data_IF_337842084151
#
_entry.id   IF_337842084151
#
_cell.length_a   1.000
_cell.length_b   1.000
_cell.length_c   1.000
_cell.angle_alpha   90.00
_cell.angle_beta   90.00
_cell.angle_gamma   90.00
#
_symmetry.space_group_name_H-M   'P 1'
#
loop_
_entity.id
_entity.type
_entity.pdbx_description
1 polymer ?
#
# COMPACT_ATOMS: atom_id res chain seq x y z
N UNK A 1 -19.12 1.37 1.86
CA UNK A 1 -17.90 1.35 3.06
C UNK A 1 -18.38 0.24 4.37
N UNK A 2 -19.10 0.19 4.84
CA UNK A 2 -19.47 -0.85 5.91
C UNK A 2 -18.96 -2.41 5.54
N UNK A 3 -19.44 -2.37 4.22
CA UNK A 3 -18.72 -3.66 3.65
C UNK A 3 -17.78 -4.26 3.03
N UNK A 4 -16.90 -2.96 3.16
CA UNK A 4 -15.20 -3.03 3.01
C UNK A 4 -14.16 -3.69 4.60
N UNK A 5 -15.14 -2.86 5.32
CA UNK A 5 -14.45 -2.84 6.66
C UNK A 5 -15.15 -4.28 7.22
N UNK A 6 -16.08 -4.83 7.12
CA UNK A 6 -16.47 -6.29 7.47
C UNK A 6 -15.58 -6.98 6.61
N UNK A 7 -15.68 -7.02 5.23
CA UNK A 7 -14.80 -8.11 4.19
C UNK A 7 -12.87 -7.79 5.20
N UNK A 8 -12.66 -7.03 5.45
CA UNK A 8 -11.35 -6.65 6.13
C UNK A 8 -11.02 -7.64 7.07
N UNK A 9 -11.95 -7.30 7.85
CA UNK A 9 -12.04 -8.09 9.24
C UNK A 9 -12.11 -9.60 9.28
N UNK A 10 -13.22 -9.96 8.19
CA UNK A 10 -13.82 -11.32 8.05
C UNK A 10 -12.64 -11.97 6.95
N UNK A 11 -11.75 -11.68 6.45
CA UNK A 11 -10.89 -12.30 5.83
C UNK A 11 -9.42 -11.76 5.78
N UNK A 12 -9.50 -10.69 6.65
CA UNK A 12 -7.70 -9.55 6.42
C UNK A 12 -8.13 -9.93 4.79
N UNK A 13 -6.34 -9.75 4.78
CA UNK A 13 -5.64 -9.42 3.29
C UNK A 13 -6.34 -10.48 2.20
N UNK A 14 -6.84 -11.45 2.45
CA UNK A 14 -7.07 -12.53 1.44
C UNK A 14 -8.19 -12.15 0.46
N UNK A 15 -9.10 -10.47 0.76
CA UNK A 15 -10.02 -10.18 -0.15
C UNK A 15 -10.04 -8.54 -0.27
N UNK A 16 -10.05 -7.88 -1.28
CA UNK A 16 -10.16 -6.45 -1.30
C UNK A 16 -10.79 -5.68 -2.56
N UNK A 17 -11.40 -4.35 -2.16
CA UNK A 17 -11.85 -4.02 -3.19
C UNK A 17 -10.58 -3.79 -4.23
N UNK A 18 -11.18 -4.24 -5.83
CA UNK A 18 -9.92 -3.69 -6.53
C UNK A 18 -10.50 -2.07 -7.38
N UNK A 19 -9.11 -1.80 -7.97
CA UNK A 19 -9.66 -0.74 -8.55
C UNK A 19 -10.47 -1.02 -9.34
N UNK A 20 -11.46 -0.28 -9.85
CA UNK A 20 -12.41 -0.39 -11.46
C UNK A 20 -11.74 -0.91 -12.45
N UNK A 21 -12.11 -2.41 -12.89
CA UNK A 21 -11.53 -3.68 -13.97
C UNK A 21 -11.56 -2.53 -15.11
N UNK A 22 -11.53 -2.73 -16.31
CA UNK A 22 -11.22 -2.06 -17.78
C UNK A 22 -12.82 -2.62 -17.84
N UNK A 23 -13.62 -3.60 -17.13
CA UNK A 23 -15.02 -3.50 -17.12
C UNK A 23 -16.08 -3.35 -16.56
N UNK A 24 -15.00 -2.22 -16.15
CA UNK A 24 -16.45 -0.82 -15.00
C UNK A 24 -16.96 -1.64 -13.69
N UNK A 25 -16.39 -2.45 -13.37
CA UNK A 25 -16.85 -3.69 -12.00
C UNK A 25 -16.01 -3.48 -10.79
N UNK A 26 -16.31 -2.37 -10.12
CA UNK A 26 -15.16 -2.38 -8.73
C UNK A 26 -15.76 -3.65 -7.92
N UNK A 27 -15.27 -4.91 -8.10
CA UNK A 27 -15.36 -6.40 -7.19
C UNK A 27 -14.43 -6.46 -5.99
N UNK A 28 -15.35 -6.68 -4.79
CA UNK A 28 -14.71 -7.47 -3.94
C UNK A 28 -14.10 -8.89 -4.66
N UNK A 29 -12.18 -9.00 -4.93
CA UNK A 29 -12.29 -9.53 -5.28
C UNK A 29 -10.88 -10.24 -4.24
N UNK A 30 -11.37 -11.73 -4.05
CA UNK A 30 -10.63 -12.53 -3.40
C UNK A 30 -9.37 -13.67 -4.22
N UNK A 31 -8.28 -13.81 -3.98
CA UNK A 31 -7.52 -14.37 -4.18
C UNK A 31 -7.02 -15.59 -3.03
N UNK A 32 -6.73 -16.65 -4.25
CA UNK A 32 -6.32 -17.98 -3.31
C UNK A 32 -5.67 -18.84 -4.44
N UNK A 33 -4.99 -19.65 -3.17
CA UNK A 33 -3.92 -20.06 -4.11
C UNK A 33 -4.56 -21.83 -4.76
N UNK A 34 -6.02 -22.29 -4.04
CA UNK A 34 -6.58 -23.05 -4.52
C UNK A 34 -8.01 -23.18 -4.53
N UNK A 35 -8.62 -23.92 -5.53
CA UNK A 35 -10.22 -23.56 -5.34
C UNK A 35 -10.85 -23.75 -4.43
N UNK A 36 -10.82 -24.89 -3.83
CA UNK A 36 -11.23 -24.93 -2.16
C UNK A 36 -11.27 -24.14 -1.82
N UNK A 37 -10.00 -23.09 -1.41
CA UNK A 37 -10.31 -22.28 -0.35
C UNK A 37 -11.21 -21.02 -1.24
N UNK A 38 -10.80 -21.17 -2.44
CA UNK A 38 -11.49 -20.02 -2.90
C UNK A 38 -13.35 -20.30 -2.90
N UNK A 39 -13.58 -21.24 -2.95
CA UNK A 39 -15.35 -21.42 -2.65
C UNK A 39 -16.11 -21.62 -1.33
N UNK A 40 -14.83 -22.12 -0.68
CA UNK A 40 -15.14 -21.56 1.05
C UNK A 40 -15.14 -20.19 1.51
N UNK A 41 -14.36 -19.41 1.09
CA UNK A 41 -14.37 -17.83 1.51
C UNK A 41 -15.20 -16.94 0.43
N UNK A 42 -15.67 -17.73 -0.55
CA UNK A 42 -16.45 -16.93 -1.30
C UNK A 42 -18.37 -17.47 -1.02
N UNK A 43 -18.40 -18.34 -0.11
CA UNK A 43 -19.52 -18.76 0.67
C UNK A 43 -19.26 -17.35 1.74
N UNK A 44 -18.34 -17.34 2.86
CA UNK A 44 -18.72 -16.29 3.74
C UNK A 44 -18.45 -15.28 3.09
N UNK A 45 -18.86 -14.47 1.96
CA UNK A 45 -18.64 -13.14 1.35
C UNK A 45 -20.61 -12.96 1.06
N UNK A 46 -21.11 -13.95 1.02
CA UNK A 46 -22.97 -13.71 1.08
C UNK A 46 -23.16 -13.15 2.63
N UNK A 47 -22.34 -13.91 3.67
CA UNK A 47 -22.90 -13.83 4.30
C UNK A 47 -22.39 -12.40 5.47
N UNK A 48 -20.84 -12.23 4.76
CA UNK A 48 -20.83 -11.05 4.94
C UNK A 48 -21.16 -10.05 4.14
N UNK A 49 -21.93 -9.77 3.16
CA UNK A 49 -22.49 -8.94 2.53
C UNK A 49 -23.85 -8.90 3.07
N UNK A 50 -24.02 -9.82 3.79
CA UNK A 50 -26.30 -9.50 4.41
C UNK A 50 -26.86 -10.19 3.44
N UNK A 51 -26.31 -11.15 2.57
CA UNK A 51 -27.70 -11.82 2.00
C UNK A 51 -28.19 -12.86 2.80
N UNK A 52 -28.81 -13.03 2.35
CA UNK A 52 -30.65 -14.37 3.17
C UNK A 52 -29.00 -15.23 2.78
N UNK A 53 -29.64 -16.41 4.05
CA UNK A 53 -28.75 -17.72 3.75
C UNK A 53 -29.07 -18.60 2.53
N UNK A 54 -28.37 -19.36 1.86
CA UNK A 54 -28.84 -20.03 0.84
C UNK A 54 -28.80 -21.14 1.38
N UNK A 55 -30.31 -21.67 1.14
CA UNK A 55 -30.57 -22.90 1.16
C UNK A 55 -30.68 -23.96 1.23
N UNK A 56 -29.82 -24.35 0.05
CA UNK A 56 -29.42 -25.13 -1.08
C UNK A 56 -27.36 -25.44 -0.60
N UNK A 57 -27.07 -24.73 0.15
CA UNK A 57 -25.69 -24.28 0.30
C UNK A 57 -24.75 -23.89 -0.34
N UNK A 58 -23.42 -23.18 -0.18
CA UNK A 58 -22.92 -22.64 -1.19
C UNK A 58 -22.08 -23.89 -2.10
N UNK A 59 -21.96 -23.86 -3.25
CA UNK A 59 -21.50 -24.84 -4.23
C UNK A 59 -20.95 -23.76 -5.48
N UNK A 60 -19.85 -23.95 -5.68
CA UNK A 60 -18.64 -23.83 -7.09
C UNK A 60 -19.49 -24.34 -8.38
N UNK A 61 -19.48 -23.35 -9.38
CA UNK A 61 -20.17 -24.70 -10.38
C UNK A 61 -18.55 -24.25 -11.51
N UNK A 62 -18.25 -24.82 -12.03
CA UNK A 62 -17.36 -24.75 -13.23
C UNK A 62 -18.37 -23.87 -14.08
N UNK A 63 -17.57 -23.16 -15.04
CA UNK A 63 -17.93 -21.70 -16.47
C UNK A 63 -17.42 -22.84 -17.58
N UNK A 64 -18.41 -23.41 -18.25
CA UNK A 64 -18.50 -24.41 -19.62
C UNK A 64 -17.41 -23.26 -20.50
N UNK A 65 -16.24 -24.11 -20.77
CA UNK A 65 -15.25 -23.59 -21.91
C UNK A 65 -14.37 -22.73 -21.21
N UNK A 66 -14.43 -22.86 -19.81
CA UNK A 66 -13.07 -22.18 -19.03
C UNK A 66 -12.72 -22.50 -17.43
N UNK A 67 -11.48 -22.20 -17.23
CA UNK A 67 -10.95 -22.55 -16.27
C UNK A 67 -11.65 -21.95 -14.62
N UNK A 68 -12.71 -21.04 -15.04
CA UNK A 68 -13.12 -20.61 -14.38
C UNK A 68 -14.14 -21.46 -13.39
N UNK A 69 -14.94 -20.63 -12.41
CA UNK A 69 -15.95 -20.95 -11.46
C UNK A 69 -17.24 -19.80 -11.11
N UNK A 70 -18.51 -20.26 -10.76
CA UNK A 70 -19.01 -19.33 -9.99
C UNK A 70 -19.57 -19.87 -8.90
N UNK A 71 -19.88 -19.08 -8.14
CA UNK A 71 -20.60 -19.32 -7.21
C UNK A 71 -22.27 -18.01 -6.56
N UNK A 72 -23.02 -18.95 -6.33
CA UNK A 72 -24.19 -18.19 -5.99
C UNK A 72 -24.11 -18.10 -4.45
N UNK A 73 -23.88 -16.72 -4.29
CA UNK A 73 -23.93 -16.17 -2.83
C UNK A 73 -25.37 -15.67 -1.40
N UNK A 74 -26.40 -16.00 -2.03
CA UNK A 74 -27.34 -16.05 -1.58
C UNK A 74 -29.06 -16.60 -2.18
N UNK A 75 -30.21 -16.78 -1.93
CA UNK A 75 -31.03 -17.27 -2.76
C UNK A 75 -31.65 -16.90 -3.76
N UNK A 76 -31.18 -15.41 -4.57
CA UNK A 76 -31.36 -14.89 -5.49
C UNK A 76 -30.27 -15.11 -6.40
N UNK A 77 -30.70 -15.98 -7.62
CA UNK A 77 -29.16 -16.24 -8.58
C UNK A 77 -28.40 -14.83 -9.63
N UNK A 78 -28.98 -13.77 -9.33
CA UNK A 78 -28.58 -12.39 -9.28
C UNK A 78 -27.01 -12.29 -8.83
N UNK A 79 -27.26 -12.73 -7.42
CA UNK A 79 -25.81 -12.59 -6.58
C UNK A 79 -25.23 -13.84 -6.63
N UNK A 80 -24.64 -13.60 -7.95
CA UNK A 80 -23.54 -14.40 -8.25
C UNK A 80 -22.11 -13.70 -7.85
N UNK A 81 -21.05 -14.67 -7.82
CA UNK A 81 -19.81 -14.00 -8.13
C UNK A 81 -18.84 -15.59 -8.76
N UNK A 82 -17.88 -14.37 -9.82
CA UNK A 82 -17.19 -15.05 -10.84
C UNK A 82 -15.70 -15.20 -9.65
N UNK A 83 -15.31 -16.59 -9.80
CA UNK A 83 -13.97 -17.65 -9.04
C UNK A 83 -13.29 -17.55 -10.44
N UNK A 84 -12.42 -17.11 -10.23
CA UNK A 84 -11.26 -17.00 -11.50
C UNK A 84 -9.78 -17.07 -10.80
N UNK A 85 -8.96 -18.16 -11.94
CA UNK A 85 -7.38 -18.74 -11.55
C UNK A 85 -6.78 -17.89 -12.35
N UNK A 86 -6.81 -16.66 -12.12
CA UNK A 86 -5.78 -15.59 -12.73
C UNK A 86 -5.42 -14.72 -11.81
N UNK A 87 -4.16 -13.82 -12.32
CA UNK A 87 -3.63 -12.56 -11.22
C UNK A 87 -4.68 -11.49 -10.80
N UNK A 88 -4.44 -11.47 -9.39
CA UNK A 88 -4.65 -10.56 -8.74
C UNK A 88 -4.60 -9.07 -9.21
N UNK A 89 -6.49 -8.62 -9.32
CA UNK A 89 -6.71 -7.22 -9.79
C UNK A 89 -6.00 -6.45 -9.11
N UNK A 90 -5.44 -5.54 -9.31
CA UNK A 90 -4.18 -4.67 -8.03
C UNK A 90 -5.71 -4.41 -6.81
N UNK A 91 -4.77 -3.70 -5.96
CA UNK A 91 -6.05 -3.74 -4.66
C UNK A 91 -5.91 -1.88 -4.36
N UNK A 92 -7.22 -1.53 -4.28
CA UNK A 92 -7.19 -0.14 -4.44
C UNK A 92 -6.67 0.43 -3.66
N UNK A 93 -5.36 1.71 -3.87
CA UNK A 93 -4.53 2.31 -3.24
C UNK A 93 -5.51 3.22 -1.76
N UNK A 94 -6.40 3.63 -2.18
CA UNK A 94 -7.24 4.19 -1.08
C UNK A 94 -7.13 3.35 0.17
N UNK A 95 -6.46 3.81 1.39
CA UNK A 95 -6.35 3.79 2.61
C UNK A 95 -7.74 3.71 3.46
N UNK A 96 -7.81 3.07 4.25
CA UNK A 96 -9.05 3.59 5.22
C UNK A 96 -8.59 4.25 6.86
N UNK A 97 -8.76 5.69 6.25
CA UNK A 97 -8.98 6.26 8.05
C UNK A 97 -10.31 7.09 8.17
N UNK A 98 -10.36 6.27 9.56
CA UNK A 98 -11.26 6.93 10.39
C UNK A 98 -12.83 6.31 9.61
N UNK A 99 -12.87 4.58 9.29
CA UNK A 99 -13.93 4.35 8.59
C UNK A 99 -14.21 4.46 7.14
N UNK A 100 -13.18 6.09 6.53
CA UNK A 100 -13.83 6.52 4.76
C UNK A 100 -12.12 6.01 4.36
N UNK A 101 -12.56 5.65 3.03
CA UNK A 101 -11.54 5.29 2.20
C UNK A 101 -10.85 7.14 1.73
N UNK A 102 -9.53 7.00 1.74
CA UNK A 102 -9.03 8.00 1.67
C UNK A 102 -7.77 8.24 0.16
N UNK A 103 -7.37 9.25 -0.22
CA UNK A 103 -6.47 9.34 -1.18
C UNK A 103 -5.06 9.29 -0.36
N UNK A 104 -4.22 8.48 -0.72
CA UNK A 104 -2.89 9.03 -0.27
C UNK A 104 -2.28 10.14 -1.05
N UNK A 105 -1.79 11.53 -0.42
CA UNK A 105 -0.82 12.77 -0.87
C UNK A 105 0.07 13.18 -0.04
N UNK A 106 1.01 12.64 0.03
CA UNK A 106 2.03 12.66 1.07
C UNK A 106 2.85 14.00 0.39
N UNK A 107 3.71 14.41 1.17
CA UNK A 107 4.76 15.73 1.12
C UNK A 107 5.22 16.12 -0.09
N UNK A 108 5.49 14.87 -0.42
CA UNK A 108 5.81 14.89 -2.29
C UNK A 108 5.21 15.16 -3.30
N UNK A 109 3.42 15.99 -2.85
CA UNK A 109 2.60 15.39 -4.36
C UNK A 109 2.98 16.66 -5.27
N UNK A 110 3.70 17.68 -5.06
CA UNK A 110 3.95 18.75 -5.82
C UNK A 110 4.80 18.50 -6.53
N UNK A 111 5.68 17.22 -6.56
CA UNK A 111 6.76 17.26 -7.55
C UNK A 111 6.26 16.42 -8.87
N UNK A 112 6.80 16.68 -10.03
CA UNK A 112 6.30 16.36 -11.55
C UNK A 112 6.55 14.66 -11.28
N UNK A 113 5.75 13.96 -11.30
CA UNK A 113 6.25 12.50 -11.44
C UNK A 113 7.13 12.11 -12.65
N UNK A 114 7.88 11.17 -12.72
CA UNK A 114 8.23 10.80 -13.96
C UNK A 114 7.64 10.06 -15.24
N UNK A 115 8.07 9.76 -16.14
CA UNK A 115 7.12 9.25 -16.64
C UNK A 115 6.72 7.40 -16.86
N UNK A 116 7.57 6.84 -16.05
CA UNK A 116 7.37 5.31 -15.33
C UNK A 116 6.89 5.30 -14.33
N UNK A 117 5.60 6.01 -14.01
CA UNK A 117 5.14 5.78 -12.91
C UNK A 117 4.01 4.51 -12.46
N UNK A 118 4.59 3.81 -12.27
CA UNK A 118 3.61 2.03 -12.09
C UNK A 118 3.30 1.23 -10.69
N UNK A 119 2.42 0.36 -10.63
CA UNK A 119 2.24 -0.05 -9.68
C UNK A 119 3.59 -1.12 -9.31
N UNK A 120 3.83 -1.60 -7.82
CA UNK A 120 4.64 -2.22 -7.60
C UNK A 120 6.48 -1.79 -8.18
N UNK A 121 7.20 -0.64 -8.41
CA UNK A 121 8.21 -0.24 -8.97
C UNK A 121 8.70 0.32 -7.80
N UNK A 122 10.01 0.53 -7.27
CA UNK A 122 10.89 1.37 -7.08
C UNK A 122 10.77 2.91 -7.31
N UNK A 123 11.37 3.22 -5.88
CA UNK A 123 12.20 5.17 -6.21
C UNK A 123 13.23 5.39 -7.09
N UNK A 124 13.99 3.61 -7.51
CA UNK A 124 15.33 4.02 -7.99
C UNK A 124 15.34 4.19 -9.46
N UNK A 125 13.77 4.75 -10.20
CA UNK A 125 13.95 4.71 -11.69
C UNK A 125 14.65 6.16 -11.76
N UNK A 126 14.84 6.97 -12.89
CA UNK A 126 15.08 8.29 -13.48
C UNK A 126 13.91 9.37 -13.01
N UNK A 127 14.77 10.13 -12.54
CA UNK A 127 13.59 11.41 -12.03
C UNK A 127 12.84 12.20 -13.02
N UNK A 128 13.59 12.19 -14.20
CA UNK A 128 13.66 13.55 -15.07
C UNK A 128 14.95 14.62 -14.90
N UNK A 129 15.33 14.69 -13.73
CA UNK A 129 16.05 15.79 -13.13
C UNK A 129 17.57 15.23 -13.34
N UNK A 130 18.04 16.82 -13.87
CA UNK A 130 19.62 16.41 -13.89
C UNK A 130 20.69 16.53 -12.75
N UNK A 131 21.60 15.20 -13.02
CA UNK A 131 22.29 15.15 -11.44
C UNK A 131 23.74 16.36 -11.86
N UNK A 132 23.53 16.87 -12.94
CA UNK A 132 24.87 18.31 -12.91
C UNK A 132 25.73 17.82 -13.97
N UNK A 133 26.16 16.76 -14.13
CA UNK A 133 27.37 15.69 -14.73
C UNK A 133 27.07 15.17 -16.02
N UNK A 134 25.40 15.80 -16.71
CA UNK A 134 24.65 14.98 -17.70
C UNK A 134 24.10 14.22 -17.63
N UNK A 135 24.03 13.35 -16.39
CA UNK A 135 22.95 12.37 -16.24
C UNK A 135 21.52 13.01 -15.79
N UNK A 136 21.04 11.74 -14.64
CA UNK A 136 19.74 12.28 -14.35
C UNK A 136 19.94 11.32 -12.81
N UNK A 137 19.31 11.87 -11.86
CA UNK A 137 19.00 11.68 -10.61
C UNK A 137 18.02 10.45 -10.43
N UNK A 138 18.33 9.54 -9.67
CA UNK A 138 17.15 8.61 -9.52
C UNK A 138 16.06 9.16 -8.48
N UNK A 139 15.06 8.31 -8.77
CA UNK A 139 13.48 9.51 -8.09
C UNK A 139 13.89 9.41 -6.05
N UNK A 140 14.39 8.50 -5.66
CA UNK A 140 14.90 8.25 -4.36
C UNK A 140 16.08 10.05 -4.17
N UNK A 141 17.13 9.91 -5.03
CA UNK A 141 17.60 10.97 -4.75
C UNK A 141 17.24 12.13 -4.88
N UNK A 142 16.26 12.23 -5.82
CA UNK A 142 15.97 13.51 -6.06
C UNK A 142 15.00 14.02 -4.67
N UNK A 143 13.84 13.17 -4.21
CA UNK A 143 13.03 13.64 -2.93
C UNK A 143 14.11 13.58 -1.93
N UNK A 144 15.11 13.21 -1.47
CA UNK A 144 16.41 13.39 -0.26
C UNK A 144 16.30 14.54 -0.74
N UNK A 145 16.96 14.95 -1.62
CA UNK A 145 17.56 16.20 -2.18
C UNK A 145 16.80 17.65 -1.99
N UNK A 146 15.36 17.09 -2.60
CA UNK A 146 14.25 18.07 -1.85
C UNK A 146 14.12 18.76 -0.87
N UNK A 147 14.11 17.48 0.48
CA UNK A 147 14.01 17.75 1.63
C UNK A 147 15.33 17.94 2.27
N UNK A 148 16.67 17.46 1.77
CA UNK A 148 17.55 18.28 2.44
C UNK A 148 17.53 19.89 1.95
N UNK A 149 17.51 19.98 1.07
CA UNK A 149 16.76 21.65 0.73
C UNK A 149 16.23 22.68 1.32
N UNK A 150 15.03 21.53 1.87
CA UNK A 150 13.96 22.24 2.68
C UNK A 150 14.26 22.74 3.91
N UNK A 151 15.30 21.64 4.67
CA UNK A 151 15.87 21.35 6.09
C UNK A 151 17.16 22.19 5.46
N UNK A 152 17.60 23.08 5.25
CA UNK A 152 19.18 23.72 5.17
C UNK A 152 20.71 22.77 5.30
N UNK A 153 19.96 21.82 4.51
CA UNK A 153 21.28 21.30 4.40
C UNK A 153 21.02 19.25 5.42
N UNK A 154 20.13 19.56 6.31
CA UNK A 154 19.90 18.55 7.07
C UNK A 154 18.45 17.30 6.61
N UNK A 155 18.87 16.41 6.82
CA UNK A 155 17.00 15.32 5.93
C UNK A 155 16.64 15.02 7.60
N UNK A 156 14.84 15.73 7.11
CA UNK A 156 14.23 15.76 7.90
C UNK A 156 13.07 14.33 8.11
N UNK A 157 13.15 13.55 9.11
CA UNK A 157 11.52 12.61 8.58
C UNK A 157 10.51 13.12 8.49
N UNK A 158 9.71 12.57 8.19
CA UNK A 158 7.98 13.12 7.37
C UNK A 158 7.52 12.69 8.01
N UNK A 159 7.53 11.59 9.15
CA UNK A 159 7.15 11.01 10.32
C UNK A 159 7.47 11.34 11.71
N UNK A 160 8.45 12.32 11.81
CA UNK A 160 9.14 13.14 12.78
C UNK A 160 8.24 13.04 14.21
N UNK A 161 8.88 12.08 15.33
CA UNK A 161 7.66 12.30 16.67
C UNK A 161 6.69 10.93 16.26
N UNK A 162 6.32 10.42 15.57
CA UNK A 162 5.38 8.67 15.05
C UNK A 162 5.91 7.78 16.18
N UNK A 163 5.14 7.33 16.73
CA UNK A 163 5.35 6.07 17.88
C UNK A 163 4.86 4.87 17.20
N UNK A 164 5.98 4.07 17.41
CA UNK A 164 5.60 2.55 16.98
C UNK A 164 6.08 1.47 17.90
N UNK A 165 5.59 0.54 17.45
CA UNK A 165 6.61 -0.87 18.61
C UNK A 165 8.12 -0.66 18.26
N UNK A 166 8.61 -1.15 19.38
CA UNK A 166 10.38 -1.24 18.72
C UNK A 166 10.58 -3.06 18.75
N UNK A 167 11.64 -3.71 18.23
CA UNK A 167 11.82 -4.75 18.48
C UNK A 167 12.43 -5.42 19.67
N UNK A 168 12.07 -6.58 19.91
CA UNK A 168 12.33 -7.23 21.00
C UNK A 168 13.81 -6.88 21.44
N UNK A 169 14.41 -6.29 22.51
CA UNK A 169 15.18 -5.94 23.25
C UNK A 169 15.55 -4.47 23.46
N UNK A 170 14.77 -3.87 22.55
CA UNK A 170 14.82 -2.25 22.28
C UNK A 170 13.71 -1.72 23.92
N UNK A 171 13.16 -0.76 23.93
CA UNK A 171 12.72 -0.12 24.99
C UNK A 171 10.88 -0.77 24.14
N UNK A 172 9.92 -0.54 24.81
CA UNK A 172 8.49 -0.80 24.42
C UNK A 172 8.12 -0.15 23.38
N UNK A 173 8.60 1.24 23.21
CA UNK A 173 7.94 2.12 22.02
C UNK A 173 9.04 2.52 21.25
N UNK A 174 9.45 3.04 20.36
CA UNK A 174 10.33 3.84 19.33
C UNK A 174 9.73 5.09 19.15
N UNK A 175 10.68 6.10 18.71
CA UNK A 175 9.97 7.60 18.50
C UNK A 175 10.60 7.89 17.12
N UNK A 176 9.94 7.53 16.39
CA UNK A 176 10.49 8.27 14.61
C UNK A 176 11.65 9.69 15.34
N UNK A 177 12.63 9.57 14.64
CA UNK A 177 13.67 10.78 15.06
C UNK A 177 13.15 12.15 14.35
N UNK A 178 13.37 13.70 14.40
CA UNK A 178 13.20 14.17 13.84
C UNK A 178 14.07 14.76 12.65
N UNK A 179 15.71 13.83 12.54
CA UNK A 179 16.42 14.20 11.44
C UNK A 179 17.01 13.12 11.35
N UNK A 180 17.13 12.42 10.34
CA UNK A 180 17.76 11.75 9.83
C UNK A 180 19.73 11.30 9.30
N UNK A 181 20.44 9.99 9.54
CA UNK A 181 21.15 10.15 8.41
C UNK A 181 21.57 10.36 7.56
N UNK A 182 22.53 11.02 6.83
CA UNK A 182 22.65 10.71 5.02
C UNK A 182 23.30 9.50 4.49
N UNK A 183 22.11 8.94 3.42
CA UNK A 183 22.63 7.76 3.26
C UNK A 183 24.05 8.08 2.23
N UNK A 184 24.32 8.99 2.04
CA UNK A 184 25.74 8.88 1.39
C UNK A 184 26.80 9.69 2.89
N UNK A 185 26.64 9.83 3.47
CA UNK A 185 27.19 10.62 4.79
C UNK A 185 28.20 9.87 4.72
N UNK A 186 29.98 9.86 4.40
CA UNK A 186 31.09 9.65 4.58
C UNK A 186 31.55 9.01 5.99
N UNK A 187 30.97 9.90 7.40
CA UNK A 187 30.98 9.24 8.60
C UNK A 187 29.70 9.01 9.05
N UNK A 188 29.98 7.34 9.36
CA UNK A 188 28.48 6.71 9.66
C UNK A 188 28.71 6.37 11.29
N UNK A 189 27.46 7.16 11.80
CA UNK A 189 27.37 6.31 13.33
C UNK A 189 27.39 5.41 13.58
N UNK A 190 27.25 5.20 14.90
CA UNK A 190 27.16 3.40 15.23
C UNK A 190 25.70 2.60 15.48
N UNK A 191 25.16 3.53 14.65
CA UNK A 191 23.39 3.44 14.79
C UNK A 191 23.54 3.60 13.39
N UNK A 192 23.47 4.07 12.54
CA UNK A 192 23.54 4.55 10.95
C UNK A 192 22.61 3.65 10.10
N UNK A 193 22.55 2.42 10.88
CA UNK A 193 21.36 1.60 9.78
C UNK A 193 20.25 1.48 10.09
N UNK A 194 19.68 2.25 11.20
CA UNK A 194 18.89 2.15 11.87
C UNK A 194 17.88 4.04 11.68
N UNK A 195 18.98 4.53 11.42
CA UNK A 195 19.08 6.16 11.68
C UNK A 195 18.50 6.81 10.40
N UNK A 196 19.33 5.98 9.08
CA UNK A 196 19.84 6.74 7.59
C UNK A 196 18.36 6.72 7.14
N UNK A 197 18.25 7.93 6.28
CA UNK A 197 17.10 8.07 5.56
C UNK A 197 16.71 7.14 4.77
N UNK A 198 15.43 6.97 4.11
CA UNK A 198 14.83 5.97 3.35
C UNK A 198 13.76 6.94 2.83
N UNK A 199 13.24 6.93 1.37
CA UNK A 199 12.32 6.95 0.82
C UNK A 199 11.31 6.19 0.97
N UNK A 200 9.81 6.19 1.52
CA UNK A 200 9.01 4.99 1.70
C UNK A 200 7.65 5.04 1.01
N UNK A 201 7.07 3.73 0.53
CA UNK A 201 5.91 3.95 0.07
C UNK A 201 4.73 3.92 1.06
N UNK A 202 4.30 4.79 1.36
CA UNK A 202 3.30 5.14 1.95
C UNK A 202 2.10 4.17 1.55
N UNK A 203 1.38 3.97 0.48
CA UNK A 203 0.70 2.74 -0.14
C UNK A 203 1.90 1.62 -0.10
N UNK A 204 2.11 0.71 0.65
CA UNK A 204 3.22 -0.46 0.21
C UNK A 204 3.29 -0.58 -1.60
N UNK A 205 4.48 -1.18 -2.31
CA UNK A 205 4.48 -1.23 -3.74
C UNK A 205 3.94 -2.99 -3.55
N UNK A 206 3.67 -3.56 -2.43
CA UNK A 206 3.32 -4.67 -2.72
C UNK A 206 2.04 -5.01 -1.83
N UNK A 207 1.03 -5.44 -1.56
CA UNK A 207 -0.07 -5.75 -1.02
C UNK A 207 0.33 -7.36 -0.15
N UNK A 208 -0.18 -7.67 0.76
CA UNK A 208 0.62 -8.97 1.76
C UNK A 208 -0.06 -10.30 0.50
N UNK A 209 -0.32 -10.14 -0.45
CA UNK A 209 -0.57 -11.44 -1.18
C UNK A 209 0.68 -11.34 -2.56
N UNK A 210 1.70 -9.96 -2.29
CA UNK A 210 3.07 -10.18 -2.88
C UNK A 210 2.79 -9.39 -4.63
N UNK A 211 1.31 -9.34 -4.01
CA UNK A 211 0.77 -8.34 -5.45
C UNK A 211 0.84 -7.14 -5.89
N UNK A 212 1.85 -6.12 -7.21
CA UNK A 212 1.50 -4.91 -6.86
C UNK A 212 0.66 -3.92 -6.70
N UNK A 213 0.87 -2.81 -5.89
CA UNK A 213 0.13 -2.34 -5.39
C UNK A 213 0.13 -0.68 -5.59
N UNK A 214 1.24 -0.38 -4.57
CA UNK A 214 1.41 1.52 -4.39
C UNK A 214 2.13 1.30 -5.54
N UNK A 215 2.00 2.91 -6.05
CA UNK A 215 3.32 3.12 -7.13
C UNK A 215 4.22 4.17 -6.88
N UNK A 216 5.50 4.21 -7.69
CA UNK A 216 6.53 4.68 -7.53
C UNK A 216 6.08 6.21 -7.39
N UNK A 217 5.16 7.06 -7.56
CA UNK A 217 4.35 8.17 -7.82
C UNK A 217 5.03 9.44 -6.42
N UNK A 218 5.62 10.40 -6.27
CA UNK A 218 6.23 11.55 -5.56
C UNK A 218 4.69 11.43 -4.97
N UNK A 219 3.56 11.85 -4.64
CA UNK A 219 2.31 11.33 -3.94
C UNK A 219 2.24 10.56 -2.71
N UNK A 220 2.94 9.09 -3.36
CA UNK A 220 2.73 8.01 -2.58
C UNK A 220 4.40 8.19 -1.43
N UNK A 221 5.16 9.09 -1.70
CA UNK A 221 6.70 9.28 -1.35
C UNK A 221 6.07 10.04 -0.01
N UNK A 222 7.55 9.17 0.95
CA UNK A 222 7.79 10.05 2.23
C UNK A 222 9.01 9.92 2.65
N UNK A 223 9.84 10.65 3.24
CA UNK A 223 11.21 10.19 4.36
C UNK A 223 11.22 9.87 5.66
N UNK A 224 11.44 8.73 5.73
CA UNK A 224 11.56 8.15 7.05
C UNK A 224 13.12 7.31 7.47
N UNK A 225 12.94 7.24 8.80
CA UNK A 225 14.08 6.42 9.16
C UNK A 225 13.99 4.63 8.82
N UNK A 226 15.22 4.33 8.65
CA UNK A 226 15.13 2.87 7.72
C UNK A 226 14.71 2.08 9.02
N UNK A 227 14.72 2.22 10.25
CA UNK A 227 14.03 1.69 11.45
C UNK A 227 12.57 1.77 11.36
N UNK A 228 11.65 3.15 10.75
CA UNK A 228 10.53 3.32 10.96
C UNK A 228 10.17 2.19 9.39
N UNK A 229 10.54 2.49 8.44
CA UNK A 229 10.72 1.73 7.35
C UNK A 229 10.41 0.17 7.77
N UNK A 230 11.39 -0.37 8.03
CA UNK A 230 11.11 -1.87 8.30
C UNK A 230 10.16 -2.25 9.17
N UNK A 231 9.25 -1.23 9.92
CA UNK A 231 8.29 -1.69 11.02
C UNK A 231 7.05 -1.63 9.77
N UNK A 232 7.12 -0.90 8.72
CA UNK A 232 5.66 -0.78 8.22
C UNK A 232 6.19 -1.57 6.68
N UNK A 233 7.19 -2.58 6.56
CA UNK A 233 7.52 -3.25 5.39
C UNK A 233 6.27 -4.74 5.48
N UNK A 234 5.72 -4.74 4.41
CA UNK A 234 4.31 -5.81 4.33
C UNK A 234 3.09 -5.32 5.05
N UNK A 235 3.16 -4.36 6.13
CA UNK A 235 1.86 -3.99 6.53
C UNK A 235 1.21 -2.83 5.70
N UNK A 236 -0.11 -3.02 6.16
CA UNK A 236 -1.38 -2.10 5.43
C UNK A 236 -0.83 -0.82 6.25
N UNK A 237 -0.54 0.52 5.54
CA UNK A 237 -0.68 1.52 6.61
C UNK A 237 -1.32 2.01 7.83
N UNK A 238 -1.08 2.14 8.63
CA UNK A 238 -1.55 2.72 9.57
C UNK A 238 -2.14 3.97 9.27
N UNK A 239 -3.98 4.38 9.63
CA UNK A 239 -4.46 5.38 9.53
C UNK A 239 -4.12 6.82 9.59
N UNK A 240 -3.11 6.69 11.24
CA UNK A 240 -2.27 7.75 11.96
C UNK A 240 -0.89 8.30 10.27
N UNK A 241 -0.67 7.52 10.22
CA UNK A 241 0.46 8.05 9.30
C UNK A 241 0.31 8.58 7.62
N UNK A 242 -1.14 8.19 7.77
CA UNK A 242 -1.81 8.42 6.21
C UNK A 242 -2.47 9.77 6.56
N UNK A 243 -2.98 10.19 7.83
CA UNK A 243 -3.63 11.63 8.20
C UNK A 243 -2.59 12.50 8.44
N UNK A 244 -0.92 11.81 8.96
CA UNK A 244 0.07 12.93 9.19
C UNK A 244 0.63 13.38 7.66
N UNK A 245 1.09 12.61 7.09
CA UNK A 245 1.08 13.01 5.85
C UNK A 245 0.66 13.53 4.76
N UNK A 246 -0.72 13.24 4.24
CA UNK A 246 -1.77 14.29 4.12
C UNK A 246 -1.98 15.71 4.31
N UNK A 247 -1.84 15.76 5.64
CA UNK A 247 -1.92 17.11 6.42
C UNK A 247 -0.45 17.92 6.37
N UNK A 248 0.41 16.92 6.21
CA UNK A 248 1.94 17.94 5.80
C UNK A 248 1.84 18.41 4.78
N UNK A 249 2.16 19.97 5.03
CA UNK A 249 2.88 20.89 4.01
C UNK A 249 3.75 20.11 2.86
N UNK A 250 3.06 19.83 1.51
CA UNK A 250 4.16 20.08 0.25
C UNK A 250 5.41 20.49 0.52
N UNK A 251 6.22 19.71 0.18
CA UNK A 251 7.41 20.13 -0.62
C UNK A 251 7.89 20.90 -1.98
N UNK A 252 8.65 22.12 -2.06
CA UNK A 252 8.28 22.61 -3.09
C UNK A 252 9.54 22.54 -3.93
N UNK A 253 10.15 22.25 -5.13
CA UNK A 253 11.31 21.77 -6.00
C UNK A 253 12.11 23.36 -5.29
#
# INVERSE_FOLDING_TARGET
MALRAKYIAAFGSACYTSEPSVFGDSTFNCFYKTIDKACKDAALIGEVSGNAPYDKGYTCQPVAGTDDYTLQIGPDVANSLPVRYRDAPRQTPLVVVDGVPVEVSGPYRDLVDPVEVAPGYEFDGNSGIGDGDGGSLEQREWVLAVNRKKNKGEIRSDLAGFKFPCKKGEPAICTEPDFLEDPDAEERSPFFADTVAQVHHVVPRKDKRCCPWGTNSYENAAVISAKLNRHFTNNDPPAEEVKRLNDAAAYTP
#
